data_IF_236682290070
#
_entry.id   IF_236682290070
#
_cell.length_a   1.000
_cell.length_b   1.000
_cell.length_c   1.000
_cell.angle_alpha   90.00
_cell.angle_beta   90.00
_cell.angle_gamma   90.00
#
_symmetry.space_group_name_H-M   'P 1'
#
loop_
_entity.id
_entity.type
_entity.pdbx_description
1 polymer ?
#
# COMPACT_ATOMS: atom_id res chain seq x y z
N UNK A 1 0.00 15.42 -4.62
CA UNK A 1 -0.58 14.69 -5.62
C UNK A 1 -1.20 13.76 -4.83
N UNK A 2 -2.28 13.01 -5.17
CA UNK A 2 -3.13 11.58 -4.56
C UNK A 2 -2.36 10.51 -5.62
N UNK A 3 -1.85 9.53 -4.69
CA UNK A 3 -1.56 8.46 -5.28
C UNK A 3 -1.82 6.88 -5.27
N UNK A 4 -2.49 6.55 -5.99
CA UNK A 4 -3.57 5.38 -6.40
C UNK A 4 -2.64 4.03 -6.76
N UNK A 5 -2.90 3.03 -6.03
CA UNK A 5 -2.36 1.74 -6.37
C UNK A 5 -3.42 0.69 -6.16
N UNK A 6 -3.49 0.28 -7.35
CA UNK A 6 -4.40 -1.44 -7.52
C UNK A 6 -3.95 -2.40 -7.04
N UNK A 7 -3.60 -3.29 -6.13
CA UNK A 7 -2.87 -4.96 -5.80
C UNK A 7 -3.77 -5.80 -6.69
N UNK A 8 -3.09 -6.67 -6.92
CA UNK A 8 -3.41 -8.35 -7.09
C UNK A 8 -4.28 -8.86 -6.28
N UNK A 9 -4.74 -9.15 -5.04
CA UNK A 9 -5.72 -9.65 -4.21
C UNK A 9 -5.73 -8.76 -2.95
N UNK A 10 -6.68 -8.93 -2.66
CA UNK A 10 -7.63 -8.30 -1.61
C UNK A 10 -6.77 -8.12 0.41
N UNK A 11 -6.37 -9.36 0.08
CA UNK A 11 -5.07 -9.65 1.71
C UNK A 11 -3.87 -8.69 1.37
N UNK A 12 -3.48 -8.31 0.18
CA UNK A 12 -2.16 -7.57 -0.25
C UNK A 12 -2.54 -6.09 0.58
N UNK A 13 -3.99 -5.83 -0.26
CA UNK A 13 -4.50 -4.41 0.16
C UNK A 13 -5.07 -4.19 1.41
N UNK A 14 -5.57 -4.85 2.08
CA UNK A 14 -6.07 -4.91 3.54
C UNK A 14 -4.47 -4.68 4.45
N UNK A 15 -3.57 -5.61 4.12
CA UNK A 15 -2.41 -5.24 4.62
C UNK A 15 -1.83 -4.07 4.56
N UNK A 16 -1.23 -3.75 3.19
CA UNK A 16 -0.85 -1.80 3.42
C UNK A 16 -1.45 -1.30 3.90
N UNK A 17 -2.69 -1.16 3.95
CA UNK A 17 -4.04 -0.45 4.80
C UNK A 17 -3.36 0.07 6.22
N UNK A 18 -2.77 -0.72 6.66
CA UNK A 18 -2.23 -0.66 7.98
C UNK A 18 -1.42 0.18 7.92
N UNK A 19 -0.49 0.57 7.14
CA UNK A 19 0.45 1.49 7.08
C UNK A 19 -0.59 3.19 7.55
N UNK A 20 -0.13 4.09 8.27
CA UNK A 20 -0.55 5.20 8.54
C UNK A 20 -0.63 6.14 7.66
N UNK A 21 -1.86 6.55 7.20
CA UNK A 21 -1.84 7.79 5.69
C UNK A 21 -2.13 6.91 4.45
N UNK A 22 -2.08 5.29 4.81
CA UNK A 22 -2.90 4.39 3.56
C UNK A 22 -4.04 4.11 4.02
N UNK A 23 -5.25 4.70 3.51
CA UNK A 23 -6.67 4.41 2.94
C UNK A 23 -6.88 3.29 1.47
N UNK A 24 -7.57 2.28 2.32
CA UNK A 24 -8.26 1.07 1.29
C UNK A 24 -9.67 2.07 1.33
N UNK A 25 -9.12 1.53 -0.71
CA UNK A 25 -10.35 1.78 -1.51
C UNK A 25 -10.98 0.86 -2.16
N UNK A 26 -12.24 0.56 -1.49
CA UNK A 26 -12.16 -1.16 -2.02
C UNK A 26 -11.34 -2.02 -1.71
N UNK A 27 -11.61 -3.50 -1.94
CA UNK A 27 -11.05 -4.45 -1.96
C UNK A 27 -9.96 -5.01 -2.26
N UNK A 28 -9.22 -3.87 -3.23
CA UNK A 28 -7.83 -4.08 -4.19
C UNK A 28 -7.19 -2.67 -4.11
N UNK A 29 -7.51 -1.47 -3.85
CA UNK A 29 -7.16 -0.30 -4.15
C UNK A 29 -6.64 0.37 -3.01
N UNK A 30 -5.59 0.97 -3.05
CA UNK A 30 -5.07 1.70 -1.52
C UNK A 30 -4.94 3.61 -1.92
N UNK A 31 -4.98 4.35 -1.26
CA UNK A 31 -4.76 5.54 -1.67
C UNK A 31 -3.87 6.29 -0.69
N UNK A 32 -2.77 7.03 -0.97
CA UNK A 32 -2.56 7.86 0.09
C UNK A 32 -1.70 9.45 -0.23
N UNK A 33 -1.44 9.99 0.31
CA UNK A 33 -1.32 11.81 -0.13
C UNK A 33 0.29 11.97 0.61
N UNK A 34 1.45 12.07 -0.85
CA UNK A 34 2.61 12.36 0.53
C UNK A 34 3.08 13.20 0.14
N UNK A 35 3.74 14.03 1.23
CA UNK A 35 4.04 15.51 1.09
C UNK A 35 5.12 15.99 0.13
N UNK A 36 5.98 14.53 0.06
CA UNK A 36 7.42 14.91 -1.21
C UNK A 36 7.26 13.74 -1.52
N UNK A 37 8.81 13.79 -2.81
CA UNK A 37 8.84 12.52 -3.60
C UNK A 37 9.71 11.67 -2.27
N UNK A 38 10.24 12.16 -1.66
CA UNK A 38 11.24 11.15 -0.56
C UNK A 38 9.89 10.53 0.35
N UNK A 39 8.94 10.66 0.83
CA UNK A 39 8.14 10.42 1.17
C UNK A 39 7.26 9.23 0.41
N UNK A 40 7.01 9.72 -0.84
CA UNK A 40 6.21 8.53 -1.75
C UNK A 40 7.19 7.32 -2.22
N UNK A 41 8.40 7.55 -2.11
CA UNK A 41 9.25 6.53 -2.18
C UNK A 41 9.32 5.53 -0.74
N UNK A 42 9.07 6.15 0.46
CA UNK A 42 8.85 5.47 1.20
C UNK A 42 7.87 4.33 1.94
N UNK A 43 6.91 5.19 1.21
CA UNK A 43 5.33 4.65 1.08
C UNK A 43 5.30 3.46 0.29
N UNK A 44 5.90 3.21 -0.88
CA UNK A 44 6.16 2.53 -2.46
C UNK A 44 6.78 1.23 -1.15
N UNK A 45 8.06 1.54 -0.62
CA UNK A 45 9.34 0.40 -0.93
C UNK A 45 8.47 -0.39 1.10
N UNK A 46 7.77 0.56 1.31
CA UNK A 46 6.84 -0.02 2.81
C UNK A 46 5.83 -0.92 2.18
N UNK A 47 5.15 -0.68 1.30
CA UNK A 47 4.01 -1.68 0.63
C UNK A 47 4.01 -2.88 -0.09
N UNK A 48 5.63 -2.58 -0.77
CA UNK A 48 6.41 -3.88 -1.39
C UNK A 48 6.59 -4.79 -0.81
N UNK A 49 7.47 -4.23 0.22
CA UNK A 49 7.61 -5.15 1.71
C UNK A 49 6.45 -5.84 2.37
N UNK A 50 5.63 -4.93 2.66
CA UNK A 50 4.13 -5.85 3.05
C UNK A 50 4.02 -7.01 1.96
N UNK A 51 3.75 -6.21 0.78
CA UNK A 51 3.06 -7.56 -0.60
C UNK A 51 4.10 -8.66 -0.06
N UNK A 52 5.52 -8.48 -0.37
CA UNK A 52 6.16 -9.72 -0.87
C UNK A 52 6.26 -10.56 0.77
N UNK A 53 5.92 -10.00 1.55
CA UNK A 53 5.64 -10.83 2.92
C UNK A 53 4.39 -11.40 3.11
N UNK A 54 3.28 -10.82 2.19
CA UNK A 54 2.16 -11.15 2.56
C UNK A 54 2.03 -12.99 1.81
N UNK A 55 3.28 -12.75 0.72
CA UNK A 55 3.23 -14.21 -0.18
C UNK A 55 3.50 -15.48 0.61
N UNK A 56 4.33 -15.37 1.35
CA UNK A 56 4.77 -16.77 2.48
C UNK A 56 3.83 -16.59 3.86
N UNK A 57 2.62 -16.08 3.63
CA UNK A 57 2.04 -16.47 4.87
C UNK A 57 0.77 -17.16 4.76
N UNK A 58 0.67 -17.67 3.18
CA UNK A 58 -0.32 -18.15 2.25
C UNK A 58 0.32 -20.06 2.21
#
# INVERSE_FOLDING_TARGET
>A
INVEITLTDSTRAYLASIVPGITLINNRKISFKPRDFKECYRYFMTITNICATAKDMR
#
